data_IF_957660830228
#
_entry.id   IF_957660830228
#
_cell.length_a   1.000
_cell.length_b   1.000
_cell.length_c   1.000
_cell.angle_alpha   90.00
_cell.angle_beta   90.00
_cell.angle_gamma   90.00
#
_symmetry.space_group_name_H-M   'P 1'
#
loop_
_entity.id
_entity.type
_entity.pdbx_description
1 polymer ?
#
# COMPACT_ATOMS: atom_id res chain seq x y z
N UNK A 1 -18.92 -14.45 -5.76
CA UNK A 1 -19.08 -14.97 -7.18
C UNK A 1 -17.80 -14.69 -7.79
N UNK A 2 -17.59 -15.65 -8.64
CA UNK A 2 -16.55 -15.32 -9.90
C UNK A 2 -16.60 -15.10 -11.25
N UNK A 3 -16.36 -14.06 -11.79
CA UNK A 3 -16.44 -13.52 -12.86
C UNK A 3 -15.30 -14.46 -14.05
N UNK A 4 -16.02 -14.82 -15.09
CA UNK A 4 -15.13 -14.96 -15.72
C UNK A 4 -15.16 -14.60 -17.09
N UNK A 5 -14.19 -14.41 -18.20
CA UNK A 5 -14.27 -14.36 -19.39
C UNK A 5 -14.89 -15.59 -20.37
N UNK A 6 -15.14 -15.57 -21.89
CA UNK A 6 -15.71 -16.19 -22.49
C UNK A 6 -14.65 -17.73 -22.94
N UNK A 7 -13.03 -17.40 -22.19
CA UNK A 7 -12.60 -18.41 -22.32
C UNK A 7 -12.72 -19.10 -20.87
N UNK A 8 -13.39 -18.53 -20.13
CA UNK A 8 -13.58 -19.22 -18.83
C UNK A 8 -12.14 -19.17 -17.52
N UNK A 9 -11.33 -18.04 -17.88
CA UNK A 9 -10.66 -17.45 -17.01
C UNK A 9 -11.18 -16.45 -16.16
N UNK A 10 -10.73 -16.83 -14.81
CA UNK A 10 -11.44 -15.66 -14.07
C UNK A 10 -10.90 -14.57 -14.14
N UNK A 11 -11.68 -13.34 -14.39
CA UNK A 11 -11.02 -11.90 -14.59
C UNK A 11 -11.57 -10.79 -13.04
N UNK A 12 -12.12 -11.60 -12.53
CA UNK A 12 -12.95 -10.69 -11.33
C UNK A 12 -13.70 -11.25 -10.30
N UNK A 13 -13.33 -11.76 -8.78
CA UNK A 13 -13.72 -12.10 -7.86
C UNK A 13 -14.20 -11.07 -7.18
N UNK A 14 -15.98 -11.34 -6.82
CA UNK A 14 -16.88 -10.42 -6.07
C UNK A 14 -17.16 -11.11 -4.74
N UNK A 15 -16.75 -10.12 -3.73
CA UNK A 15 -17.28 -10.88 -2.45
C UNK A 15 -18.46 -9.48 -1.97
N UNK A 16 -19.42 -10.31 -1.39
CA UNK A 16 -20.86 -9.77 -0.74
C UNK A 16 -20.21 -9.51 0.70
N UNK A 17 -20.47 -8.66 0.95
CA UNK A 17 -20.31 -8.29 2.67
C UNK A 17 -21.50 -7.68 3.36
N UNK A 18 -22.27 -7.94 4.16
CA UNK A 18 -23.34 -7.47 5.07
C UNK A 18 -22.96 -6.27 5.40
N UNK A 19 -24.04 -5.05 5.41
CA UNK A 19 -23.72 -3.97 6.13
C UNK A 19 -23.24 -3.71 7.15
N UNK A 20 -22.01 -2.77 7.59
CA UNK A 20 -21.64 -2.43 8.51
C UNK A 20 -20.18 -3.63 9.05
N UNK A 21 -19.82 -4.48 7.99
CA UNK A 21 -18.36 -5.58 7.86
C UNK A 21 -17.32 -4.59 7.99
N UNK A 22 -16.43 -4.95 8.16
CA UNK A 22 -14.86 -4.54 7.48
C UNK A 22 -14.30 -5.75 7.12
N UNK A 23 -13.16 -5.23 6.03
CA UNK A 23 -12.69 -6.09 5.64
C UNK A 23 -11.92 -7.27 5.96
N UNK A 24 -11.39 -7.15 7.63
CA UNK A 24 -10.64 -7.92 8.57
C UNK A 24 -11.40 -8.67 9.06
N UNK A 25 -12.64 -8.62 8.80
CA UNK A 25 -13.59 -9.79 9.09
C UNK A 25 -14.05 -11.08 8.15
N UNK A 26 -13.30 -11.16 6.93
CA UNK A 26 -13.02 -11.84 5.68
C UNK A 26 -11.95 -11.72 5.24
N UNK A 27 -10.58 -11.16 5.29
CA UNK A 27 -9.67 -11.61 5.29
C UNK A 27 -8.32 -11.09 6.39
N UNK A 28 -7.55 -11.78 6.61
CA UNK A 28 -6.21 -11.68 6.93
C UNK A 28 -5.21 -10.50 6.70
N UNK A 29 -5.18 -10.34 5.35
CA UNK A 29 -4.66 -9.27 5.08
C UNK A 29 -5.12 -9.03 3.26
N UNK A 30 -4.60 -7.73 3.14
CA UNK A 30 -5.02 -7.11 1.56
C UNK A 30 -4.98 -8.27 0.63
N UNK A 31 -6.01 -8.62 -0.61
CA UNK A 31 -5.51 -9.56 -1.52
C UNK A 31 -4.76 -8.71 -2.48
N UNK A 32 -3.93 -8.90 -3.23
CA UNK A 32 -3.13 -8.53 -4.15
C UNK A 32 -4.40 -8.12 -5.69
N UNK A 33 -3.55 -7.72 -6.19
CA UNK A 33 -4.83 -6.99 -7.98
C UNK A 33 -5.19 -5.82 -7.41
N UNK A 34 -6.84 -5.52 -8.47
CA UNK A 34 -7.46 -4.27 -8.12
C UNK A 34 -8.74 -4.69 -7.30
N UNK A 35 -8.33 -3.62 -6.11
CA UNK A 35 -9.72 -4.32 -5.10
C UNK A 35 -10.40 -2.97 -5.31
N UNK A 36 -11.74 -3.38 -5.18
CA UNK A 36 -12.99 -2.15 -5.61
C UNK A 36 -13.84 -2.58 -4.34
N UNK A 37 -13.50 -1.89 -3.35
CA UNK A 37 -14.45 -1.72 -2.14
C UNK A 37 -15.58 -1.13 -1.52
N UNK A 38 -15.99 -0.64 -3.39
CA UNK A 38 -17.16 -0.26 -3.48
C UNK A 38 -17.65 0.94 -2.15
N UNK A 39 -17.14 1.47 -1.57
CA UNK A 39 -17.68 1.88 -0.40
C UNK A 39 -16.01 2.39 0.41
N UNK A 40 -16.21 3.91 1.05
CA UNK A 40 -15.48 4.22 2.21
C UNK A 40 -15.37 3.26 3.28
N UNK A 41 -14.31 3.45 4.07
CA UNK A 41 -14.05 3.09 5.37
C UNK A 41 -14.49 1.45 5.88
N UNK A 42 -13.72 1.29 4.67
CA UNK A 42 -14.15 -0.72 4.76
C UNK A 42 -12.67 -1.19 5.99
N UNK A 43 -12.11 -0.42 5.98
CA UNK A 43 -10.92 -0.82 7.04
C UNK A 43 -9.56 -1.92 6.11
N UNK A 44 -9.52 -1.00 4.97
CA UNK A 44 -8.05 -1.60 4.05
C UNK A 44 -7.20 -1.36 4.50
N UNK A 45 -6.98 -0.04 4.43
CA UNK A 45 -5.68 0.40 5.55
C UNK A 45 -5.15 -0.33 6.63
N UNK A 46 -6.54 -0.46 7.50
CA UNK A 46 -6.03 -0.94 8.96
C UNK A 46 -5.64 -2.30 8.88
N UNK A 47 -6.39 -3.19 7.97
CA UNK A 47 -6.11 -4.61 7.45
C UNK A 47 -4.86 -4.68 7.18
N UNK A 48 -4.54 -3.77 6.41
CA UNK A 48 -2.77 -3.98 5.57
C UNK A 48 -1.54 -3.41 7.01
N UNK A 49 -2.16 -2.96 7.78
CA UNK A 49 -0.96 -2.47 8.70
C UNK A 49 -1.11 -3.69 9.84
N UNK A 50 -2.22 -4.48 10.26
CA UNK A 50 -2.57 -5.23 11.15
C UNK A 50 -1.58 -6.29 10.62
N UNK A 51 -1.55 -7.07 9.26
CA UNK A 51 -1.09 -8.10 8.44
C UNK A 51 0.13 -8.97 8.83
N UNK A 52 0.49 -9.51 8.79
CA UNK A 52 1.63 -10.61 9.64
C UNK A 52 2.62 -10.38 7.89
N UNK A 53 2.71 -9.23 7.69
CA UNK A 53 3.88 -9.07 6.23
C UNK A 53 4.31 -7.49 6.34
N UNK A 54 5.65 -7.49 5.82
CA UNK A 54 6.32 -6.21 5.52
C UNK A 54 5.53 -5.89 4.76
N UNK A 55 4.98 -4.20 4.64
CA UNK A 55 4.04 -3.56 3.92
C UNK A 55 4.57 -1.99 3.58
N UNK A 56 4.56 -1.59 2.55
CA UNK A 56 4.89 -0.14 1.80
C UNK A 56 2.69 0.35 1.65
N UNK A 57 2.56 1.26 2.13
CA UNK A 57 1.30 1.57 1.95
C UNK A 57 1.32 3.33 1.35
N UNK A 58 0.91 3.29 0.21
CA UNK A 58 1.13 4.70 -0.15
C UNK A 58 -0.67 5.21 0.21
N UNK A 59 -0.26 6.48 0.70
CA UNK A 59 -1.59 7.68 1.01
C UNK A 59 -1.67 8.52 -0.24
N UNK A 60 -2.96 9.09 -0.44
CA UNK A 60 -2.93 10.19 -1.09
C UNK A 60 -2.52 11.51 -0.68
N UNK A 61 -2.84 11.58 0.85
CA UNK A 61 -2.37 12.53 1.03
C UNK A 61 -1.71 12.26 2.61
N UNK A 62 -0.76 13.43 2.87
CA UNK A 62 0.58 13.47 3.95
C UNK A 62 -0.21 13.26 5.56
N UNK A 63 -1.41 13.66 5.73
CA UNK A 63 -2.39 14.12 6.77
C UNK A 63 -2.81 12.52 7.09
N UNK A 64 -3.34 11.95 6.63
CA UNK A 64 -4.01 10.45 6.70
C UNK A 64 -2.85 9.59 6.93
N UNK A 65 -1.81 9.81 5.98
CA UNK A 65 -0.52 8.93 6.34
C UNK A 65 -0.17 8.83 8.13
N UNK A 66 0.33 10.61 8.65
CA UNK A 66 0.92 11.06 9.52
C UNK A 66 -0.35 10.44 10.95
N UNK A 67 -1.09 10.76 10.56
CA UNK A 67 -2.89 10.15 11.45
C UNK A 67 -2.82 8.74 11.94
N UNK A 68 -2.46 8.12 10.85
CA UNK A 68 -2.55 6.80 10.46
C UNK A 68 -0.71 5.68 11.27
N UNK A 69 -0.21 6.89 11.04
CA UNK A 69 1.38 6.35 11.95
C UNK A 69 1.38 6.56 13.44
N UNK A 70 0.76 7.09 14.11
CA UNK A 70 0.46 7.64 14.96
C UNK A 70 -0.08 6.52 16.10
N UNK A 71 -0.55 5.59 15.77
CA UNK A 71 -1.43 4.64 16.27
C UNK A 71 -1.36 3.27 16.69
N UNK A 72 0.57 3.29 16.12
CA UNK A 72 1.32 2.34 16.83
C UNK A 72 2.57 2.89 16.30
N UNK A 73 3.81 2.77 17.32
CA UNK A 73 5.20 3.15 17.20
C UNK A 73 6.26 1.94 15.79
N UNK A 74 5.32 1.09 16.06
CA UNK A 74 5.97 0.17 14.88
C UNK A 74 6.18 1.02 13.33
N UNK A 75 5.09 1.78 12.92
CA UNK A 75 4.78 2.59 11.78
C UNK A 75 5.67 3.80 11.49
N UNK A 76 6.60 3.74 10.88
CA UNK A 76 7.11 4.82 10.03
C UNK A 76 6.41 5.33 9.01
N UNK A 77 6.42 6.89 9.42
CA UNK A 77 5.53 7.84 8.27
C UNK A 77 6.61 8.33 7.64
N UNK A 78 6.77 8.17 6.36
CA UNK A 78 7.65 9.00 5.29
C UNK A 78 6.73 9.51 4.34
N UNK A 79 7.11 10.94 4.71
CA UNK A 79 6.39 12.48 3.29
C UNK A 79 6.70 13.56 4.39
N UNK A 80 6.66 14.43 3.47
CA UNK A 80 6.74 16.26 3.57
C UNK A 80 6.23 16.28 4.97
N UNK A 81 7.07 17.09 5.94
CA UNK A 81 7.06 17.50 6.94
C UNK A 81 5.34 18.07 7.18
N UNK A 82 4.59 17.80 8.35
CA UNK A 82 3.53 18.52 9.16
C UNK A 82 3.40 19.33 10.00
N UNK A 83 3.94 20.81 9.65
CA UNK A 83 3.80 21.50 10.57
C UNK A 83 4.82 21.37 11.49
N UNK A 84 5.00 22.09 12.29
CA UNK A 84 6.65 21.34 13.22
C UNK A 84 6.10 20.49 14.06
N UNK A 85 5.55 19.60 13.47
CA UNK A 85 5.21 18.18 14.02
C UNK A 85 5.71 16.98 13.84
N UNK A 86 6.60 17.20 12.45
CA UNK A 86 7.26 15.87 12.02
C UNK A 86 9.35 16.46 11.49
N UNK A 87 9.93 15.63 11.65
CA UNK A 87 11.23 15.69 10.96
C UNK A 87 11.24 15.50 9.48
N UNK A 88 12.02 15.66 8.55
CA UNK A 88 12.17 15.05 7.30
C UNK A 88 12.77 13.82 7.72
N UNK A 89 12.16 12.93 7.00
CA UNK A 89 12.95 11.10 7.55
C UNK A 89 13.60 11.52 6.02
N UNK A 90 14.81 10.85 6.39
CA UNK A 90 15.71 11.26 5.50
C UNK A 90 16.52 9.37 4.78
N UNK A 91 17.31 9.07 4.02
CA UNK A 91 17.16 7.26 4.12
C UNK A 91 18.33 6.95 4.79
N UNK A 92 18.88 7.41 5.70
CA UNK A 92 19.40 6.61 7.02
C UNK A 92 17.98 6.40 8.10
N UNK A 93 17.08 7.39 8.39
CA UNK A 93 16.36 6.84 9.30
C UNK A 93 15.44 5.68 8.66
N UNK A 94 15.42 6.03 7.72
CA UNK A 94 14.59 4.27 7.18
C UNK A 94 15.19 3.64 7.42
N UNK A 95 16.92 3.66 6.78
CA UNK A 95 18.04 2.35 7.47
C UNK A 95 17.84 1.85 8.50
N UNK A 96 18.03 2.75 9.32
CA UNK A 96 17.80 2.28 10.84
C UNK A 96 16.76 1.77 10.84
N UNK A 97 15.42 1.86 11.22
CA UNK A 97 14.10 1.90 11.56
C UNK A 97 14.02 0.10 10.28
N UNK A 98 14.43 -0.37 9.68
CA UNK A 98 14.84 -1.69 8.56
C UNK A 98 15.37 -2.40 9.93
N UNK A 99 16.49 -1.51 10.37
CA UNK A 99 17.73 -2.67 10.97
C UNK A 99 17.41 -2.78 12.13
N UNK A 100 16.64 -2.09 13.00
CA UNK A 100 15.67 -2.11 14.44
C UNK A 100 14.75 -3.01 14.28
N UNK A 101 13.76 -3.41 13.11
CA UNK A 101 12.63 -4.49 12.97
C UNK A 101 13.35 -5.51 12.44
N UNK A 102 14.46 -5.72 11.83
CA UNK A 102 15.02 -6.75 11.34
C UNK A 102 15.61 -7.57 13.04
N UNK A 103 16.36 -6.07 13.91
CA UNK A 103 17.22 -6.95 15.57
C UNK A 103 15.47 -7.38 15.96
N UNK A 104 14.79 -6.69 15.93
CA UNK A 104 13.27 -7.30 17.22
C UNK A 104 12.85 -8.61 16.28
N UNK A 105 12.68 -9.07 15.50
CA UNK A 105 12.12 -10.23 14.55
C UNK A 105 13.39 -10.56 15.06
N UNK A 106 14.96 -10.83 15.37
CA UNK A 106 15.76 -11.72 15.16
C UNK A 106 15.77 -11.93 16.75
N UNK A 107 15.31 -11.28 17.61
CA UNK A 107 15.40 -11.49 18.92
C UNK A 107 13.63 -12.15 19.08
N UNK A 108 12.78 -12.70 18.36
CA UNK A 108 12.12 -13.24 18.54
C UNK A 108 10.10 -12.40 18.36
N UNK A 109 10.35 -11.44 18.27
CA UNK A 109 9.43 -11.03 18.42
C UNK A 109 8.79 -10.29 16.56
N UNK A 110 7.21 -10.61 17.08
CA UNK A 110 6.38 -11.00 15.88
C UNK A 110 5.86 -9.30 14.95
N UNK A 111 7.10 -9.09 14.96
CA UNK A 111 6.85 -7.51 14.29
C UNK A 111 7.65 -7.33 12.79
N UNK A 112 6.29 -6.33 12.11
CA UNK A 112 7.12 -6.30 10.48
C UNK A 112 7.64 -4.77 10.28
N UNK A 113 7.80 -4.47 9.18
CA UNK A 113 8.57 -3.19 8.74
C UNK A 113 7.09 -2.92 7.55
N UNK A 114 6.50 -1.56 8.56
CA UNK A 114 5.22 -0.91 8.08
C UNK A 114 5.50 0.53 7.31
N UNK A 115 5.67 0.99 6.47
CA UNK A 115 6.08 2.01 5.75
C UNK A 115 4.25 3.12 5.57
N UNK A 116 4.45 3.77 6.04
CA UNK A 116 3.24 4.74 5.47
C UNK A 116 3.78 6.28 5.10
N UNK A 117 3.45 5.86 3.50
CA UNK A 117 3.96 6.99 2.91
C UNK A 117 3.22 7.56 1.66
N UNK A 118 3.15 9.05 1.99
CA UNK A 118 2.93 9.62 0.67
C UNK A 118 3.31 9.61 -0.77
N UNK A 119 2.81 9.07 -1.81
CA UNK A 119 3.42 9.03 -3.22
C UNK A 119 4.51 9.85 -3.76
N UNK A 120 4.72 10.63 -3.28
CA UNK A 120 6.05 11.88 -3.40
C UNK A 120 7.44 11.53 -2.82
N UNK A 121 7.08 10.64 -1.91
CA UNK A 121 8.55 9.77 -1.09
C UNK A 121 8.40 8.14 -1.20
N UNK A 122 8.09 7.72 -2.23
CA UNK A 122 7.76 6.29 -2.21
C UNK A 122 9.13 5.87 -2.81
N UNK A 123 9.74 7.03 -3.86
CA UNK A 123 11.06 6.66 -4.21
C UNK A 123 12.06 6.61 -3.65
N UNK A 124 12.02 7.53 -2.14
CA UNK A 124 12.71 7.53 -1.28
C UNK A 124 12.80 6.15 -0.64
N UNK A 125 11.96 5.24 -0.44
CA UNK A 125 11.42 4.19 0.24
C UNK A 125 12.18 2.57 -0.74
N UNK A 126 11.56 3.12 -1.78
CA UNK A 126 12.13 2.05 -2.73
C UNK A 126 13.82 1.72 -2.91
N UNK A 127 14.11 3.09 -3.40
CA UNK A 127 15.79 3.91 -2.71
C UNK A 127 16.07 2.91 -1.76
N UNK A 128 16.11 3.12 -0.77
CA UNK A 128 16.75 2.45 0.50
C UNK A 128 16.75 1.14 0.65
N UNK A 129 15.45 -0.23 0.19
CA UNK A 129 15.37 -1.31 0.29
C UNK A 129 16.11 -1.06 -0.94
N UNK A 130 16.34 -1.00 -2.01
CA UNK A 130 17.27 -1.72 -3.39
C UNK A 130 18.68 -1.76 -2.94
N UNK A 131 19.19 -0.36 -2.31
CA UNK A 131 20.71 -0.40 -1.63
C UNK A 131 21.09 -1.13 -0.58
N UNK A 132 20.41 -1.46 0.49
CA UNK A 132 19.75 -2.77 1.23
C UNK A 132 19.89 -4.14 0.76
N UNK A 133 20.01 -4.25 -0.98
CA UNK A 133 19.70 -5.17 -1.37
C UNK A 133 18.60 -6.80 -0.60
N UNK A 134 17.60 -5.77 -0.74
CA UNK A 134 16.62 -6.56 0.34
C UNK A 134 15.83 -6.90 -0.82
N UNK A 135 15.04 -8.05 -1.12
CA UNK A 135 14.10 -8.42 -1.93
C UNK A 135 13.10 -7.69 -2.43
N UNK A 136 12.31 -7.23 -3.01
CA UNK A 136 11.22 -6.53 -3.05
C UNK A 136 9.93 -7.94 -2.78
N UNK A 137 9.83 -8.79 -3.39
CA UNK A 137 9.61 -9.80 -3.11
C UNK A 137 8.81 -10.75 -1.43
N UNK A 138 9.89 -9.56 -0.71
CA UNK A 138 9.79 -9.56 0.71
C UNK A 138 8.64 -8.80 1.32
N UNK A 139 8.29 -7.53 0.11
CA UNK A 139 7.37 -6.53 0.35
C UNK A 139 6.21 -6.54 -0.14
N UNK A 140 4.88 -6.33 0.29
CA UNK A 140 3.78 -6.48 0.00
C UNK A 140 3.57 -4.29 -0.37
N UNK A 141 2.99 -3.57 -1.57
CA UNK A 141 2.69 -2.58 -1.71
C UNK A 141 1.61 -2.26 -2.25
N UNK A 142 0.58 -1.71 -1.10
CA UNK A 142 -0.43 -1.27 -1.47
C UNK A 142 -0.62 0.13 -2.09
N UNK A 143 -1.29 0.77 -2.34
CA UNK A 143 -2.16 1.90 -2.92
C UNK A 143 -3.02 2.34 -2.32
N UNK A 144 -3.56 2.68 -1.97
CA UNK A 144 -4.80 3.04 -0.67
C UNK A 144 -5.41 4.22 -1.39
N UNK A 145 -6.80 4.62 -2.13
CA UNK A 145 -7.48 5.54 -2.24
C UNK A 145 -6.66 6.36 -3.89
N UNK A 146 -6.66 5.11 -4.44
CA UNK A 146 -5.83 5.26 -5.91
C UNK A 146 -6.95 6.27 -6.86
N UNK A 147 -8.22 6.35 -6.64
CA UNK A 147 -9.03 7.23 -7.40
C UNK A 147 -8.80 8.61 -6.96
N UNK A 148 -8.52 8.85 -5.87
CA UNK A 148 -8.15 10.34 -4.94
C UNK A 148 -6.89 10.95 -5.77
N UNK A 149 -5.86 9.78 -5.85
CA UNK A 149 -4.22 10.55 -7.03
C UNK A 149 -5.09 10.36 -8.13
N UNK A 150 -6.07 9.75 -8.75
CA UNK A 150 -6.17 9.81 -10.40
C UNK A 150 -6.83 11.72 -10.62
N UNK A 151 -7.68 11.66 -9.48
CA UNK A 151 -8.79 12.54 -9.42
C UNK A 151 -8.32 14.36 -9.71
N UNK A 152 -6.92 14.44 -9.10
CA UNK A 152 -6.03 15.55 -9.18
C UNK A 152 -5.11 15.94 -9.84
N UNK A 153 -5.64 16.71 -11.15
CA UNK A 153 -4.75 17.27 -12.04
C UNK A 153 -3.41 17.68 -11.64
N UNK A 154 -3.01 17.95 -10.81
CA UNK A 154 -1.97 18.51 -9.97
C UNK A 154 -1.22 17.04 -9.60
N UNK A 155 -1.88 15.66 -9.38
CA UNK A 155 -0.89 15.13 -8.86
C UNK A 155 -0.71 13.56 -10.33
N UNK A 156 -1.27 14.09 -11.20
CA UNK A 156 -1.09 13.30 -12.31
C UNK A 156 0.23 12.75 -12.85
N UNK A 157 1.25 13.49 -12.77
CA UNK A 157 2.66 12.96 -13.08
C UNK A 157 3.08 11.92 -11.63
N UNK A 158 2.43 12.47 -10.92
CA UNK A 158 2.96 11.67 -9.12
C UNK A 158 2.45 10.63 -9.44
N UNK A 159 0.94 9.83 -10.04
CA UNK A 159 0.07 8.87 -10.46
C UNK A 159 0.82 7.77 -11.01
N UNK A 160 1.33 8.46 -12.33
CA UNK A 160 2.14 7.40 -13.15
C UNK A 160 3.96 7.04 -12.60
N UNK A 161 4.05 8.24 -11.81
CA UNK A 161 5.28 7.34 -11.13
C UNK A 161 5.19 6.81 -9.96
N UNK A 162 4.39 6.79 -9.48
CA UNK A 162 3.32 5.51 -8.37
C UNK A 162 3.50 4.10 -9.23
N UNK A 163 2.63 4.41 -10.00
CA UNK A 163 2.46 3.55 -10.74
C UNK A 163 3.79 2.40 -11.54
N UNK A 164 4.39 3.41 -11.93
CA UNK A 164 5.96 2.60 -12.30
C UNK A 164 6.61 2.15 -11.09
N UNK A 165 6.77 2.54 -9.76
CA UNK A 165 7.27 1.95 -8.86
C UNK A 165 6.08 0.30 -8.64
N UNK A 166 5.32 0.53 -8.54
CA UNK A 166 4.19 -0.51 -8.31
C UNK A 166 4.35 -1.45 -9.26
N UNK A 167 4.44 -1.72 -10.59
CA UNK A 167 4.76 -2.58 -11.35
C UNK A 167 6.24 -2.92 -10.87
N UNK A 168 7.27 -1.99 -10.39
CA UNK A 168 8.37 -3.30 -10.24
C UNK A 168 8.14 -4.18 -9.05
N UNK A 169 7.08 -3.99 -8.36
CA UNK A 169 6.83 -5.35 -7.35
C UNK A 169 6.28 -6.63 -8.16
N UNK A 170 6.58 -7.81 -7.43
CA UNK A 170 5.65 -8.92 -8.30
C UNK A 170 4.06 -8.83 -8.23
N UNK A 171 3.33 -9.08 -9.10
CA UNK A 171 2.31 -8.96 -9.22
C UNK A 171 1.33 -9.55 -7.67
N UNK A 172 1.89 -10.87 -7.86
CA UNK A 172 1.45 -11.52 -5.94
C UNK A 172 1.96 -10.62 -4.65
N UNK A 173 2.11 -9.31 -5.18
CA UNK A 173 2.99 -8.43 -3.59
C UNK A 173 2.54 -7.37 -4.09
N UNK A 174 1.25 -6.42 -4.56
CA UNK A 174 0.72 -5.23 -4.82
C UNK A 174 -0.52 -5.52 -4.90
N UNK A 175 -1.16 -3.94 -4.28
CA UNK A 175 -2.32 -4.13 -4.84
C UNK A 175 -2.70 -2.45 -4.79
N UNK A 176 -4.18 -2.43 -5.63
CA UNK A 176 -4.21 -1.15 -5.83
C UNK A 176 -5.71 -1.13 -5.26
N UNK A 177 -6.27 0.06 -4.54
CA UNK A 177 -7.54 -0.44 -3.44
C UNK A 177 -8.15 0.96 -3.57
N UNK A 178 -9.60 1.22 -4.09
CA UNK A 178 -10.15 2.30 -4.06
C UNK A 178 -11.82 2.11 -3.78
N UNK A 179 -12.36 2.93 -3.52
CA UNK A 179 -14.10 2.95 -2.94
C UNK A 179 -14.49 2.96 -4.43
N UNK A 180 -13.78 3.80 -5.64
CA UNK A 180 -14.48 4.01 -7.19
C UNK A 180 -13.22 3.79 -7.64
N UNK A 181 -13.58 2.17 -8.82
CA UNK A 181 -12.59 2.33 -9.84
C UNK A 181 -12.64 2.86 -11.06
N UNK A 182 -12.04 3.79 -11.38
CA UNK A 182 -11.80 4.22 -12.98
C UNK A 182 -10.86 3.52 -13.77
N UNK A 183 -11.08 3.79 -14.80
CA UNK A 183 -10.28 2.95 -16.20
C UNK A 183 -9.05 3.15 -16.09
N UNK A 184 -7.93 2.41 -15.52
CA UNK A 184 -6.73 2.50 -15.79
C UNK A 184 -5.98 2.40 -17.80
N UNK A 185 -5.60 3.44 -17.77
CA UNK A 185 -4.96 3.38 -19.05
C UNK A 185 -3.48 2.51 -19.45
N UNK A 186 -2.65 2.59 -17.55
CA UNK A 186 -1.65 1.87 -18.00
C UNK A 186 -1.86 0.09 -18.07
N UNK A 187 -1.10 0.16 -19.35
CA UNK A 187 -1.33 -1.72 -19.99
C UNK A 187 -0.75 -2.32 -18.78
N UNK A 188 0.20 -2.32 -17.68
CA UNK A 188 0.50 -2.85 -17.10
C UNK A 188 -0.57 -3.48 -15.87
N UNK A 189 -1.12 -2.40 -15.44
CA UNK A 189 -2.66 -2.20 -14.63
C UNK A 189 -3.75 -2.93 -15.31
N UNK A 190 -4.00 -2.64 -16.69
CA UNK A 190 -5.28 -3.38 -16.91
C UNK A 190 -5.23 -4.99 -17.51
N UNK A 191 -3.71 -5.41 -16.57
CA UNK A 191 -3.45 -6.92 -16.09
C UNK A 191 -4.19 -8.07 -14.90
N UNK A 192 -3.69 -6.64 -14.18
CA UNK A 192 -4.18 -6.88 -12.87
C UNK A 192 -5.75 -7.89 -12.48
N UNK A 193 -5.33 -9.10 -11.44
CA UNK A 193 -6.81 -9.16 -11.09
C UNK A 193 -7.63 -8.12 -10.26
N UNK A 194 -8.78 -8.58 -10.94
CA UNK A 194 -9.74 -7.91 -9.86
C UNK A 194 -11.33 -8.86 -8.77
#
# INVERSE_FOLDING_TARGET
>A
RRLADDEGKIQAIEFIMERKKYLGEVFDSIPFGILNKNRTGVGATTLEIEAKRNSIIVFPNKSLAYSKSKTNDLLLYVGSPIGDSTSIISPKDIKKYIDEIDQRRSDGEDVYKKFLVVADSLPKVYKVIATKKESFESYFLLVDEVDMIQSDATYRPKLEDVIDYYCKFPQSNRALVSATIRDFTHHEVQKEPM
#
